data_IF_037721234532
#
_entry.id   IF_037721234532
#
_cell.length_a   1.000
_cell.length_b   1.000
_cell.length_c   1.000
_cell.angle_alpha   90.00
_cell.angle_beta   90.00
_cell.angle_gamma   90.00
#
_symmetry.space_group_name_H-M   'P 1'
#
loop_
_entity.id
_entity.type
_entity.pdbx_description
1 polymer ?
#
# COMPACT_ATOMS: atom_id res chain seq x y z
N UNK A 1 1.16 52.65 25.11
CA UNK A 1 2.20 51.77 25.75
C UNK A 1 1.68 50.25 25.76
N UNK A 2 2.31 49.83 24.54
CA UNK A 2 2.11 48.39 24.08
C UNK A 2 2.85 47.58 25.00
N UNK A 3 2.31 46.81 26.22
CA UNK A 3 2.65 46.37 27.00
C UNK A 3 3.51 45.18 26.57
N UNK A 4 4.71 44.71 26.73
CA UNK A 4 5.58 42.87 26.56
C UNK A 4 4.62 42.10 25.81
N UNK A 5 3.66 41.51 27.67
CA UNK A 5 2.15 40.74 27.23
C UNK A 5 1.43 41.00 25.76
N UNK A 6 1.49 41.93 25.35
CA UNK A 6 0.85 42.19 23.84
C UNK A 6 1.17 41.63 22.71
N UNK A 7 3.08 42.70 22.89
CA UNK A 7 3.76 42.25 21.40
C UNK A 7 3.99 40.22 21.88
N UNK A 8 3.61 39.64 22.86
CA UNK A 8 3.93 37.75 22.70
C UNK A 8 2.39 37.56 22.04
N UNK A 9 1.54 37.83 22.81
CA UNK A 9 0.52 37.61 21.63
C UNK A 9 0.55 37.84 20.09
N UNK A 10 0.44 39.22 19.73
CA UNK A 10 0.59 39.44 18.34
C UNK A 10 1.51 38.50 17.87
N UNK A 11 2.63 37.92 18.59
CA UNK A 11 3.62 37.27 17.84
C UNK A 11 3.26 35.86 17.93
N UNK A 12 2.51 35.43 19.00
CA UNK A 12 1.71 33.37 19.08
C UNK A 12 0.69 34.05 17.36
N UNK A 13 -0.04 34.92 17.21
CA UNK A 13 -0.84 35.08 16.13
C UNK A 13 -0.28 35.21 14.79
N UNK A 14 1.23 35.36 14.70
CA UNK A 14 1.27 35.61 13.25
C UNK A 14 2.30 34.02 13.39
N UNK A 15 2.97 33.42 14.56
CA UNK A 15 3.00 31.83 14.19
C UNK A 15 2.16 30.78 14.22
N UNK A 16 0.88 30.90 14.92
CA UNK A 16 -0.28 30.66 14.11
C UNK A 16 -0.49 30.59 13.25
N UNK A 17 -0.14 31.72 12.34
CA UNK A 17 -0.73 31.94 10.92
C UNK A 17 0.32 31.63 10.02
N UNK A 18 1.73 31.41 10.09
CA UNK A 18 2.54 31.23 9.66
C UNK A 18 2.02 29.29 9.39
N UNK A 19 1.88 28.88 10.55
CA UNK A 19 2.07 27.12 11.15
C UNK A 19 0.50 27.11 9.95
N UNK A 20 -0.01 28.02 9.76
CA UNK A 20 -1.18 27.23 9.10
C UNK A 20 -1.28 27.75 8.11
N UNK A 21 -0.51 28.82 7.18
CA UNK A 21 -0.20 28.96 5.77
C UNK A 21 0.48 27.64 5.46
N UNK A 22 1.78 27.51 6.28
CA UNK A 22 2.73 26.24 6.23
C UNK A 22 1.79 24.96 5.48
N UNK A 23 1.07 24.84 6.58
CA UNK A 23 -0.34 23.28 6.64
C UNK A 23 -0.67 23.57 4.78
N UNK A 24 -1.40 24.76 4.82
CA UNK A 24 -1.88 24.79 3.50
C UNK A 24 -1.32 24.82 2.11
N UNK A 25 0.03 24.76 2.43
CA UNK A 25 0.83 25.16 0.93
C UNK A 25 1.27 23.62 1.15
N UNK A 26 1.59 23.35 2.17
CA UNK A 26 1.97 21.33 2.08
C UNK A 26 0.66 20.67 2.45
N UNK A 27 -0.24 20.62 1.79
CA UNK A 27 -1.71 19.90 1.26
C UNK A 27 -1.20 19.34 0.44
N UNK A 28 -0.49 17.73 0.71
CA UNK A 28 -0.90 16.83 -0.82
C UNK A 28 -2.21 16.65 -0.97
N UNK A 29 -2.36 16.78 -2.06
CA UNK A 29 -3.47 16.40 -2.58
C UNK A 29 -4.09 15.17 -2.10
N UNK A 30 -5.13 15.08 -2.17
CA UNK A 30 -5.40 13.62 -1.56
C UNK A 30 -5.97 12.64 -2.82
N UNK A 31 -6.15 12.89 -4.05
CA UNK A 31 -5.97 12.73 -5.43
C UNK A 31 -4.42 12.36 -5.63
N UNK A 32 -3.19 12.93 -5.10
CA UNK A 32 -1.86 13.03 -5.88
C UNK A 32 -1.54 11.80 -4.74
N UNK A 33 -1.71 11.50 -3.18
CA UNK A 33 -1.62 10.86 -2.46
C UNK A 33 -1.92 9.37 -2.96
N UNK A 34 -3.32 9.57 -3.59
CA UNK A 34 -3.86 7.89 -3.49
C UNK A 34 -3.06 7.65 -4.86
N UNK A 35 -2.82 8.73 -6.08
CA UNK A 35 -2.72 8.04 -7.11
C UNK A 35 -0.83 7.78 -6.75
N UNK A 36 -0.35 8.27 -6.55
CA UNK A 36 1.05 7.96 -5.65
C UNK A 36 1.38 6.10 -5.44
N UNK A 37 -0.12 6.01 -4.16
CA UNK A 37 0.36 4.88 -3.48
C UNK A 37 -0.29 3.97 -4.41
N UNK A 38 -1.43 4.07 -5.43
CA UNK A 38 -1.71 3.01 -6.61
C UNK A 38 -0.96 2.87 -7.55
N UNK A 39 -0.09 3.70 -7.89
CA UNK A 39 1.01 3.72 -8.50
C UNK A 39 2.01 2.77 -8.24
N UNK A 40 2.38 2.74 -6.87
CA UNK A 40 3.24 1.89 -6.19
C UNK A 40 2.77 0.43 -6.58
N UNK A 41 1.96 -0.02 -5.70
CA UNK A 41 0.87 -1.16 -5.78
C UNK A 41 0.82 -1.77 -7.15
N UNK A 42 0.38 -1.23 -8.27
CA UNK A 42 0.26 -1.50 -9.47
C UNK A 42 1.87 -1.96 -10.35
N UNK A 43 2.63 -1.14 -9.81
CA UNK A 43 3.99 -1.69 -10.47
C UNK A 43 5.23 -2.48 -9.58
N UNK A 44 4.65 -2.86 -8.55
CA UNK A 44 5.38 -3.89 -8.31
C UNK A 44 5.19 -5.01 -8.58
N UNK A 45 6.45 -5.80 -8.83
CA UNK A 45 6.40 -7.20 -9.69
C UNK A 45 7.69 -8.08 -9.44
N UNK A 46 6.93 -8.96 -8.84
CA UNK A 46 8.11 -9.82 -8.18
C UNK A 46 8.88 -10.28 -9.14
N UNK A 47 10.17 -10.88 -8.43
CA UNK A 47 11.62 -10.99 -9.80
C UNK A 47 11.69 -12.85 -10.11
N UNK A 48 11.70 -13.13 -10.85
CA UNK A 48 11.94 -14.45 -11.27
C UNK A 48 12.82 -15.04 -10.27
N UNK A 49 12.05 -16.42 -10.07
CA UNK A 49 13.26 -17.58 -9.08
C UNK A 49 13.39 -16.14 -7.22
N UNK A 50 12.84 -15.21 -7.45
CA UNK A 50 13.04 -15.06 -6.08
C UNK A 50 11.58 -15.43 -4.81
N UNK A 51 11.67 -14.80 -3.52
CA UNK A 51 10.78 -16.03 -2.58
C UNK A 51 9.13 -15.43 -2.77
N UNK A 52 8.61 -15.72 -3.00
CA UNK A 52 6.86 -15.71 -3.25
C UNK A 52 6.43 -15.14 -1.85
N UNK A 53 6.71 -15.34 -0.57
CA UNK A 53 6.50 -15.33 0.65
C UNK A 53 7.35 -13.83 0.89
N UNK A 54 8.12 -13.63 0.73
CA UNK A 54 8.38 -11.82 0.74
C UNK A 54 7.88 -11.11 0.24
N UNK A 55 7.83 -11.44 -1.26
CA UNK A 55 6.93 -10.96 -2.27
C UNK A 55 5.41 -10.43 -2.14
N UNK A 56 4.79 -11.66 -1.22
CA UNK A 56 3.21 -11.61 -0.68
C UNK A 56 3.11 -10.67 0.27
N UNK A 57 4.55 -11.13 1.45
CA UNK A 57 4.28 -9.67 2.70
C UNK A 57 4.14 -7.92 2.09
N UNK A 58 5.44 -8.21 0.88
CA UNK A 58 4.96 -6.72 0.35
C UNK A 58 3.98 -6.07 0.04
N UNK A 59 3.50 -7.23 -1.36
CA UNK A 59 1.96 -6.65 -1.52
C UNK A 59 1.29 -6.38 -1.09
N UNK A 60 1.16 -7.31 0.37
CA UNK A 60 -0.37 -6.91 1.48
C UNK A 60 0.19 -5.22 2.33
N UNK A 61 1.50 -5.28 2.18
CA UNK A 61 1.75 -4.16 2.81
C UNK A 61 1.18 -2.82 1.72
N UNK A 62 1.73 -2.94 0.50
CA UNK A 62 1.20 -2.01 -0.45
C UNK A 62 -0.07 -1.59 -0.97
N UNK A 63 -1.04 -2.87 -0.33
CA UNK A 63 -2.68 -2.67 -0.44
C UNK A 63 -3.10 -1.18 0.97
N UNK A 64 -2.77 -1.62 1.95
CA UNK A 64 -3.29 -1.14 2.97
C UNK A 64 -3.23 0.52 2.68
N UNK A 65 -2.35 1.03 2.29
CA UNK A 65 -1.95 2.64 1.93
C UNK A 65 -3.14 3.01 0.98
N UNK A 66 -3.46 2.56 -0.59
CA UNK A 66 -4.58 2.56 -0.91
C UNK A 66 -6.04 2.47 -0.59
N UNK A 67 -5.89 1.55 0.41
CA UNK A 67 -7.24 1.15 1.16
C UNK A 67 -7.75 1.68 1.89
N UNK A 68 -6.86 3.07 2.75
CA UNK A 68 -6.91 3.64 3.73
C UNK A 68 -7.48 4.86 3.18
N UNK A 69 -6.90 5.22 1.71
CA UNK A 69 -7.36 6.32 1.06
C UNK A 69 -8.46 6.48 0.55
N UNK A 70 -9.03 5.18 0.99
CA UNK A 70 -10.76 4.69 -0.24
C UNK A 70 -10.17 5.21 -1.43
N UNK A 71 -9.40 4.55 -1.73
CA UNK A 71 -8.74 4.47 -3.41
C UNK A 71 -10.31 3.74 -4.56
N UNK A 72 -11.24 3.73 -4.10
CA UNK A 72 -12.56 3.09 -5.22
C UNK A 72 -12.11 1.54 -5.45
N UNK A 73 -11.58 1.23 -5.33
CA UNK A 73 -10.24 -0.59 -5.85
C UNK A 73 -12.15 -1.36 -5.21
N UNK A 74 -11.88 -2.45 -5.42
CA UNK A 74 -12.93 -3.64 -5.19
C UNK A 74 -11.59 -4.08 -5.30
N UNK A 75 -12.57 -5.52 -3.68
CA UNK A 75 -11.32 -6.43 -3.04
C UNK A 75 -10.72 -7.18 -4.36
N UNK A 76 -11.58 -7.86 -5.50
CA UNK A 76 -11.45 -8.53 -6.43
C UNK A 76 -10.14 -7.44 -7.40
N UNK A 77 -10.19 -6.46 -7.09
CA UNK A 77 -9.23 -5.54 -7.85
C UNK A 77 -7.61 -5.94 -7.20
N UNK A 78 -7.90 -5.74 -5.84
CA UNK A 78 -6.44 -6.21 -5.39
C UNK A 78 -5.90 -7.47 -4.94
N UNK A 79 -6.45 -8.51 -5.35
CA UNK A 79 -6.58 -9.71 -5.45
C UNK A 79 -5.94 -9.98 -7.15
N UNK A 80 -6.25 -9.61 -7.88
CA UNK A 80 -5.90 -9.40 -8.97
C UNK A 80 -4.34 -9.14 -9.81
N UNK A 81 -4.25 -7.68 -8.89
CA UNK A 81 -3.11 -6.97 -8.97
C UNK A 81 -2.34 -7.77 -8.46
N UNK A 82 -2.21 -8.57 -7.08
CA UNK A 82 -1.20 -9.26 -6.51
C UNK A 82 -0.86 -10.34 -7.25
N UNK A 83 -2.21 -11.00 -8.20
CA UNK A 83 -1.66 -12.46 -8.74
C UNK A 83 -1.16 -11.93 -10.41
N UNK A 84 -1.06 -10.44 -10.89
CA UNK A 84 -0.96 -9.86 -11.94
C UNK A 84 0.70 -9.63 -11.82
N UNK A 85 1.25 -9.69 -9.98
CA UNK A 85 2.50 -8.96 -10.10
C UNK A 85 3.40 -10.27 -10.25
N UNK A 86 2.60 -11.23 -9.63
CA UNK A 86 4.07 -12.65 -9.77
C UNK A 86 4.36 -12.92 -11.45
N UNK A 87 5.86 -13.80 -11.60
CA UNK A 87 6.53 -14.06 -12.73
C UNK A 87 5.44 -14.60 -13.55
N UNK A 88 5.88 -15.40 -14.94
CA UNK A 88 5.10 -15.98 -15.65
C UNK A 88 4.91 -17.68 -15.60
N UNK A 89 5.94 -17.96 -14.90
CA UNK A 89 6.34 -19.53 -14.16
C UNK A 89 5.35 -19.69 -13.34
N UNK A 90 4.42 -18.67 -12.39
CA UNK A 90 3.40 -18.72 -11.48
C UNK A 90 2.10 -18.64 -12.50
N UNK A 91 2.07 -19.00 -13.61
CA UNK A 91 0.76 -18.74 -14.73
C UNK A 91 -0.31 -20.21 -14.10
N UNK A 92 0.41 -21.25 -13.88
CA UNK A 92 -0.21 -22.59 -13.60
C UNK A 92 -0.95 -22.44 -12.19
N UNK A 93 -0.13 -21.62 -11.37
CA UNK A 93 -0.67 -21.40 -9.81
C UNK A 93 -2.00 -20.56 -9.71
N UNK A 94 -1.87 -18.93 -11.05
CA UNK A 94 -3.05 -18.65 -11.17
C UNK A 94 -4.43 -19.15 -11.68
N UNK A 95 -4.12 -19.80 -12.66
CA UNK A 95 -5.26 -20.72 -13.35
C UNK A 95 -5.91 -21.50 -11.92
N UNK A 96 -4.99 -22.51 -11.34
CA UNK A 96 -5.58 -22.91 -9.97
C UNK A 96 -6.15 -22.54 -9.17
N UNK A 97 -5.71 -21.63 -9.04
CA UNK A 97 -6.27 -20.48 -7.97
C UNK A 97 -7.43 -19.63 -8.45
N UNK A 98 -7.78 -18.89 -9.66
CA UNK A 98 -8.83 -18.73 -10.20
C UNK A 98 -10.06 -20.33 -10.32
N UNK A 99 -9.58 -21.11 -10.40
CA UNK A 99 -10.65 -22.40 -10.81
C UNK A 99 -11.33 -23.04 -9.70
N UNK A 100 -10.43 -22.88 -8.50
CA UNK A 100 -10.90 -23.78 -7.26
C UNK A 100 -11.69 -22.74 -6.52
N UNK A 101 -11.30 -21.57 -6.45
CA UNK A 101 -12.42 -20.88 -5.53
C UNK A 101 -11.86 -21.01 -4.15
N UNK A 102 -10.62 -21.44 -4.17
CA UNK A 102 -9.60 -20.92 -2.74
C UNK A 102 -9.53 -19.93 -1.63
N UNK A 103 -10.29 -19.71 -0.91
CA UNK A 103 -10.78 -19.04 -0.20
C UNK A 103 -10.29 -17.12 -0.50
N UNK A 104 -11.07 -16.76 -1.29
CA UNK A 104 -10.40 -15.09 -1.91
C UNK A 104 -10.06 -14.68 -0.81
N UNK A 105 -9.19 -14.85 -0.04
CA UNK A 105 -9.29 -13.62 1.28
C UNK A 105 -7.46 -13.68 0.69
N UNK A 106 -6.58 -12.87 1.02
CA UNK A 106 -5.38 -11.83 1.48
C UNK A 106 -4.52 -13.05 2.73
N UNK A 107 -5.49 -13.60 3.20
CA UNK A 107 -4.76 -14.62 4.62
C UNK A 107 -4.34 -15.61 3.90
N UNK A 108 -4.24 -16.65 2.92
CA UNK A 108 -3.93 -17.79 1.70
C UNK A 108 -2.79 -17.61 1.59
N UNK A 109 -2.67 -16.36 1.05
CA UNK A 109 -1.42 -15.64 0.04
C UNK A 109 -0.18 -16.45 1.09
N UNK A 110 -0.55 -16.21 3.18
CA UNK A 110 0.33 -16.27 3.72
C UNK A 110 0.56 -17.24 4.30
N UNK A 111 -0.33 -18.34 3.43
CA UNK A 111 -0.18 -20.03 4.10
C UNK A 111 0.36 -20.58 2.89
N UNK A 112 0.79 -20.17 2.43
CA UNK A 112 2.41 -21.10 1.41
C UNK A 112 3.71 -21.26 2.56
N UNK A 113 2.82 -21.47 3.86
CA UNK A 113 4.32 -21.59 4.78
C UNK A 113 4.20 -23.33 4.95
N UNK A 114 5.11 -23.99 4.23
CA UNK A 114 5.52 -25.25 4.45
C UNK A 114 5.09 -26.58 3.91
N UNK A 115 4.89 -26.57 2.34
CA UNK A 115 5.12 -27.60 1.44
C UNK A 115 5.82 -28.16 0.75
N UNK A 116 7.19 -27.07 0.78
CA UNK A 116 8.13 -27.14 -0.41
C UNK A 116 9.41 -27.83 0.05
N UNK A 117 9.45 -28.51 1.19
CA UNK A 117 10.90 -29.41 1.31
C UNK A 117 10.47 -30.44 2.11
N UNK A 118 10.05 -32.20 1.80
CA UNK A 118 10.94 -32.34 0.81
C UNK A 118 10.72 -34.11 -0.10
N UNK A 119 11.14 -33.98 -1.04
CA UNK A 119 11.56 -34.88 -1.89
C UNK A 119 12.67 -35.24 -3.26
N UNK A 120 13.73 -35.10 -2.41
CA UNK A 120 14.59 -35.52 -3.68
C UNK A 120 15.49 -36.50 -2.85
N UNK A 121 15.24 -37.19 -3.82
CA UNK A 121 16.19 -38.61 -3.40
C UNK A 121 18.05 -38.55 -3.76
#
# INVERSE_FOLDING_TARGET
MSNNVQKQYDRLDDVASILQRMKEVYVIPDRHTRYVATKEFFRAKMTEGSSVQEHGVKMLYLVEKPENLKAGLENDTYIDVILQSLPPSYDPFIVNFNMNGLEKSINELRAVEGSTAVEGK
#
